data_IF_473110233105
#
_entry.id   IF_473110233105
#
_cell.length_a   1.000
_cell.length_b   1.000
_cell.length_c   1.000
_cell.angle_alpha   90.00
_cell.angle_beta   90.00
_cell.angle_gamma   90.00
#
_symmetry.space_group_name_H-M   'P 1'
#
loop_
_entity.id
_entity.type
_entity.pdbx_description
1 polymer ?
#
# COMPACT_ATOMS: atom_id res chain seq x y z
N UNK A 1 35.81 -20.98 -49.67
CA UNK A 1 36.56 -21.20 -48.24
C UNK A 1 35.85 -19.31 -47.19
N UNK A 2 36.29 -18.49 -48.18
CA UNK A 2 36.63 -17.36 -47.88
C UNK A 2 35.03 -16.28 -47.84
N UNK A 3 34.57 -16.45 -48.65
CA UNK A 3 32.90 -15.83 -48.32
C UNK A 3 32.00 -16.64 -47.22
N UNK A 4 32.37 -17.55 -46.79
CA UNK A 4 31.57 -18.21 -45.53
C UNK A 4 31.79 -17.69 -44.51
N UNK A 5 33.45 -17.18 -43.91
CA UNK A 5 34.03 -16.90 -43.09
C UNK A 5 33.33 -15.42 -42.85
N UNK A 6 33.17 -14.36 -43.92
CA UNK A 6 32.54 -13.23 -43.67
C UNK A 6 31.09 -13.14 -43.52
N UNK A 7 30.30 -13.77 -43.49
CA UNK A 7 28.91 -13.63 -43.57
C UNK A 7 28.47 -14.19 -42.35
N UNK A 8 29.41 -14.77 -41.44
CA UNK A 8 29.46 -15.64 -39.88
C UNK A 8 30.14 -14.37 -39.41
N UNK A 9 30.82 -13.68 -39.51
CA UNK A 9 31.00 -12.30 -38.78
C UNK A 9 30.41 -11.25 -38.63
N UNK A 10 29.32 -11.06 -39.52
CA UNK A 10 28.28 -10.25 -39.83
C UNK A 10 26.86 -10.69 -38.61
N UNK A 11 26.87 -11.80 -38.44
CA UNK A 11 25.70 -12.30 -37.74
C UNK A 11 25.65 -12.21 -36.05
N UNK A 12 26.87 -11.78 -35.92
CA UNK A 12 27.57 -11.69 -34.29
C UNK A 12 27.33 -10.65 -33.50
N UNK A 13 27.09 -9.70 -34.30
CA UNK A 13 27.15 -7.88 -34.16
C UNK A 13 25.98 -7.90 -34.12
N UNK A 14 24.77 -7.96 -34.22
CA UNK A 14 23.07 -7.97 -34.20
C UNK A 14 22.46 -8.66 -31.90
N UNK A 15 23.31 -9.40 -31.62
CA UNK A 15 23.12 -9.38 -30.71
C UNK A 15 23.48 -9.10 -29.29
N UNK A 16 24.68 -8.14 -29.33
CA UNK A 16 24.43 -7.25 -28.20
C UNK A 16 23.81 -6.11 -28.14
N UNK A 17 22.32 -5.94 -28.90
CA UNK A 17 21.82 -4.71 -28.89
C UNK A 17 20.56 -4.81 -27.37
N UNK A 18 20.72 -4.29 -26.66
CA UNK A 18 19.86 -3.72 -25.56
C UNK A 18 19.00 -5.12 -24.78
N UNK A 19 19.41 -5.81 -24.23
CA UNK A 19 19.52 -6.15 -22.71
C UNK A 19 19.00 -4.83 -21.73
N UNK A 20 17.96 -3.96 -22.20
CA UNK A 20 17.07 -2.85 -21.74
C UNK A 20 16.95 -3.68 -20.35
N UNK A 21 17.75 -2.78 -19.29
CA UNK A 21 17.56 -3.44 -17.96
C UNK A 21 16.06 -2.93 -18.12
N UNK A 22 14.94 -3.55 -17.37
CA UNK A 22 13.69 -3.70 -17.23
C UNK A 22 14.05 -3.12 -15.90
N UNK A 23 14.77 -2.11 -15.83
CA UNK A 23 14.44 -1.65 -13.75
C UNK A 23 12.87 -1.08 -14.07
N UNK A 24 12.24 -2.33 -13.86
CA UNK A 24 10.88 -2.28 -13.32
C UNK A 24 10.91 -1.45 -12.26
N UNK A 25 10.81 -0.04 -12.39
CA UNK A 25 9.74 0.83 -11.42
C UNK A 25 8.84 0.05 -11.03
N UNK A 26 8.88 -0.34 -9.93
CA UNK A 26 7.77 -1.05 -9.55
C UNK A 26 6.91 0.02 -9.31
N UNK A 27 5.85 -0.10 -11.02
CA UNK A 27 4.78 0.92 -10.26
C UNK A 27 3.97 0.73 -9.20
N UNK A 28 3.84 -0.41 -8.92
CA UNK A 28 3.22 -0.88 -7.57
C UNK A 28 4.52 -0.87 -6.75
N UNK A 29 4.23 -0.17 -5.49
CA UNK A 29 4.77 -0.71 -4.23
C UNK A 29 3.85 -0.68 -2.68
N UNK A 30 4.37 -1.37 -2.03
CA UNK A 30 3.41 -2.15 -0.80
C UNK A 30 3.72 -0.92 0.53
N UNK A 31 2.67 -0.30 0.89
CA UNK A 31 2.80 0.60 2.36
C UNK A 31 2.05 0.12 3.17
N UNK A 32 3.09 -0.25 4.63
CA UNK A 32 2.39 -1.04 5.67
C UNK A 32 2.72 -0.14 6.86
N UNK A 33 1.33 -0.42 7.95
CA UNK A 33 0.72 -0.06 9.14
C UNK A 33 0.88 -1.17 10.03
N UNK A 34 1.09 -1.43 11.26
CA UNK A 34 0.33 -1.95 12.20
C UNK A 34 -0.21 -1.15 13.18
N UNK A 35 -1.74 -1.49 13.16
CA UNK A 35 -2.76 -0.49 13.80
C UNK A 35 -3.00 -1.22 15.32
N UNK A 36 -2.88 -0.91 16.35
CA UNK A 36 -3.46 -1.59 17.69
C UNK A 36 -4.66 -0.95 18.24
N UNK A 37 -5.68 -1.64 18.34
CA UNK A 37 -6.77 -1.79 18.96
C UNK A 37 -7.21 -2.89 20.27
N UNK A 38 -7.15 -1.45 21.18
CA UNK A 38 -7.27 -1.92 22.45
C UNK A 38 -8.48 -2.56 22.84
N UNK A 39 -8.65 -3.30 23.89
CA UNK A 39 -9.89 -4.27 24.20
C UNK A 39 -10.99 -3.35 24.67
N UNK A 40 -10.39 -2.34 25.82
CA UNK A 40 -11.45 -1.03 26.47
C UNK A 40 -12.24 -0.64 25.17
N UNK A 41 -11.82 -0.51 24.24
CA UNK A 41 -12.09 0.08 23.14
C UNK A 41 -14.05 -0.53 22.95
N UNK A 42 -14.97 0.95 23.36
CA UNK A 42 -16.60 0.75 23.10
C UNK A 42 -16.79 -0.04 21.99
N UNK A 43 -18.22 -0.80 21.98
CA UNK A 43 -18.58 -1.61 21.03
C UNK A 43 -19.61 0.15 20.53
N UNK A 44 -20.22 0.18 19.09
CA UNK A 44 -21.12 1.03 18.60
C UNK A 44 -20.55 2.42 18.74
N UNK A 45 -19.60 2.77 18.47
CA UNK A 45 -18.73 3.86 18.78
C UNK A 45 -17.86 4.44 17.75
N UNK A 46 -17.68 5.02 17.15
CA UNK A 46 -17.03 5.81 16.30
C UNK A 46 -15.27 5.67 16.67
N UNK A 47 -14.36 5.03 16.72
CA UNK A 47 -12.76 4.79 16.95
C UNK A 47 -11.74 5.11 15.93
N UNK A 48 -10.90 5.94 16.54
CA UNK A 48 -10.01 6.14 15.59
C UNK A 48 -8.41 5.74 16.09
N UNK A 49 -7.83 5.24 14.95
CA UNK A 49 -6.54 4.82 15.90
C UNK A 49 -5.92 5.49 14.05
N UNK A 50 -4.15 5.66 14.70
CA UNK A 50 -3.06 6.03 14.06
C UNK A 50 -1.62 5.51 14.17
N UNK A 51 -1.45 4.72 12.91
CA UNK A 51 0.24 4.51 12.89
C UNK A 51 0.74 4.59 11.96
N UNK A 52 2.19 4.94 12.67
CA UNK A 52 3.34 5.22 11.46
C UNK A 52 3.57 3.95 10.23
N UNK A 53 3.22 4.54 9.19
CA UNK A 53 3.67 3.43 7.65
C UNK A 53 5.20 3.23 7.80
N UNK A 54 5.57 2.48 7.16
CA UNK A 54 7.07 2.12 6.37
C UNK A 54 6.78 3.17 5.38
N UNK A 55 7.98 4.32 5.66
CA UNK A 55 8.09 5.59 4.69
C UNK A 55 9.13 5.03 3.06
N UNK A 56 8.84 5.68 2.35
CA UNK A 56 9.42 5.45 1.11
C UNK A 56 10.90 5.32 0.51
N UNK A 57 11.57 5.97 1.90
CA UNK A 57 12.88 6.17 2.04
C UNK A 57 12.85 4.45 2.03
N UNK A 58 12.45 4.12 3.23
CA UNK A 58 12.86 2.69 3.53
C UNK A 58 12.58 1.00 2.50
N UNK A 59 11.60 1.83 1.40
CA UNK A 59 11.09 0.99 0.64
C UNK A 59 12.03 1.26 -0.96
N UNK A 60 12.35 2.50 -1.10
CA UNK A 60 13.90 2.62 -2.18
C UNK A 60 14.75 3.09 -1.69
N UNK A 61 15.15 3.13 -0.73
CA UNK A 61 16.27 3.46 -0.14
C UNK A 61 16.67 4.89 -0.35
N UNK A 62 17.81 5.89 0.26
CA UNK A 62 18.33 6.89 0.05
C UNK A 62 18.42 6.91 -1.27
N UNK A 63 18.52 6.77 -2.14
CA UNK A 63 18.10 7.07 -3.55
C UNK A 63 17.03 7.40 -4.62
N UNK A 64 15.88 6.61 -4.02
CA UNK A 64 14.49 6.67 -4.09
C UNK A 64 14.16 8.03 -4.10
N UNK A 65 14.16 8.79 -5.07
CA UNK A 65 13.39 10.36 -5.25
C UNK A 65 12.19 10.00 -5.64
N UNK A 66 11.06 10.52 -4.67
CA UNK A 66 9.92 10.30 -4.75
C UNK A 66 9.33 11.61 -6.00
N UNK A 67 10.02 11.90 -6.61
CA UNK A 67 10.04 12.97 -7.84
C UNK A 67 9.82 11.82 -8.98
N UNK A 68 10.62 10.50 -9.30
CA UNK A 68 10.47 9.33 -10.09
C UNK A 68 9.22 9.22 -10.65
N UNK A 69 8.46 9.15 -9.52
CA UNK A 69 6.89 8.56 -9.64
C UNK A 69 5.57 9.84 -10.02
N UNK A 70 4.97 9.93 -10.65
CA UNK A 70 3.83 10.36 -10.87
C UNK A 70 2.34 9.59 -10.81
N UNK A 71 1.10 10.10 -10.58
CA UNK A 71 -0.11 9.99 -11.25
C UNK A 71 -0.42 9.12 -10.14
N UNK A 72 0.03 9.26 -9.08
CA UNK A 72 0.17 7.98 -7.88
C UNK A 72 -1.26 7.40 -7.71
N UNK A 73 -1.89 6.29 -7.62
CA UNK A 73 -3.59 5.58 -7.24
C UNK A 73 -3.57 5.03 -5.90
N UNK A 74 -4.45 4.73 -5.92
CA UNK A 74 -4.48 3.94 -4.83
C UNK A 74 -5.39 2.27 -5.48
N UNK A 75 -4.10 1.40 -5.65
CA UNK A 75 -4.47 -0.14 -6.17
C UNK A 75 -5.26 -1.23 -5.66
N UNK A 76 -4.76 -0.87 -4.14
CA UNK A 76 -5.56 -1.81 -2.69
C UNK A 76 -5.38 -1.67 -1.75
N UNK A 77 -6.65 -1.56 -0.92
CA UNK A 77 -6.74 -1.62 0.31
C UNK A 77 -7.01 -2.66 0.95
N UNK A 78 -5.97 -3.53 2.02
CA UNK A 78 -6.14 -4.96 2.76
C UNK A 78 -6.00 -4.20 4.34
N UNK A 79 -7.29 -5.01 4.97
CA UNK A 79 -6.35 -5.27 6.59
C UNK A 79 -6.71 -6.81 6.63
N UNK A 80 -5.41 -7.32 7.78
CA UNK A 80 -4.99 -8.51 8.14
C UNK A 80 -4.91 -8.56 9.66
N UNK A 81 -5.37 -9.12 10.26
CA UNK A 81 -5.14 -9.54 11.81
C UNK A 81 -3.72 -9.85 11.87
N UNK A 82 -2.89 -8.79 12.65
CA UNK A 82 -1.58 -9.53 12.90
C UNK A 82 -0.81 -9.94 13.97
N UNK A 83 -2.48 -10.18 15.12
CA UNK A 83 -2.19 -10.69 16.31
C UNK A 83 -3.14 -9.95 16.82
N UNK A 84 -3.78 -11.37 17.64
CA UNK A 84 -3.87 -12.65 17.57
C UNK A 84 -4.29 -13.09 15.74
N UNK A 85 -3.11 -13.95 15.06
CA UNK A 85 -3.34 -13.85 13.53
C UNK A 85 -5.11 -14.63 13.41
N UNK A 86 -5.15 -15.27 14.03
CA UNK A 86 -6.28 -16.29 13.80
C UNK A 86 -7.82 -14.96 14.17
N UNK A 87 -7.91 -14.21 14.59
CA UNK A 87 -8.63 -12.80 14.93
C UNK A 87 -9.66 -12.48 13.81
N UNK A 88 -11.01 -12.93 13.90
CA UNK A 88 -12.13 -12.03 12.82
C UNK A 88 -12.10 -11.14 13.10
N UNK A 89 -11.56 -10.78 11.71
CA UNK A 89 -12.16 -9.03 11.48
C UNK A 89 -13.86 -8.64 11.17
N UNK A 90 -14.49 -9.37 11.01
CA UNK A 90 -15.84 -9.50 11.19
C UNK A 90 -16.45 -8.84 12.47
N UNK A 91 -15.32 -8.10 13.56
CA UNK A 91 -15.75 -7.66 14.48
C UNK A 91 -15.79 -6.43 14.05
N UNK A 92 -15.09 -5.58 13.44
CA UNK A 92 -15.89 -4.36 12.58
C UNK A 92 -17.31 -4.12 11.85
N UNK A 93 -17.88 -3.19 12.03
CA UNK A 93 -19.14 -2.85 11.46
C UNK A 93 -18.53 -2.27 10.26
N UNK A 94 -17.81 -1.72 10.32
CA UNK A 94 -17.71 -0.16 9.30
C UNK A 94 -16.00 -0.04 9.55
N UNK A 95 -15.44 0.64 8.54
CA UNK A 95 -13.98 0.68 8.60
C UNK A 95 -13.14 1.55 7.71
N UNK A 96 -12.80 2.92 8.17
CA UNK A 96 -12.41 3.62 6.74
C UNK A 96 -11.09 4.05 7.23
N UNK A 97 -9.98 3.88 5.94
CA UNK A 97 -8.64 3.90 6.12
C UNK A 97 -8.33 5.36 5.35
N UNK A 98 -7.60 5.98 6.15
CA UNK A 98 -7.24 7.60 5.61
C UNK A 98 -5.58 7.38 5.56
N UNK A 99 -4.74 8.27 4.66
CA UNK A 99 -3.48 8.52 4.53
C UNK A 99 -2.86 9.78 4.95
N UNK A 100 -2.56 10.13 6.18
CA UNK A 100 -2.11 11.28 6.26
C UNK A 100 -0.25 11.97 6.19
N UNK A 101 -0.49 12.60 5.53
CA UNK A 101 1.12 13.37 5.10
C UNK A 101 1.70 14.31 6.08
N UNK A 102 2.91 14.49 5.67
CA UNK A 102 3.55 14.91 6.98
C UNK A 102 3.14 16.38 7.22
N UNK A 103 2.59 16.99 6.25
CA UNK A 103 1.87 18.27 6.07
C UNK A 103 0.50 18.37 6.98
N UNK A 104 -0.01 17.49 7.19
CA UNK A 104 -1.41 17.11 8.17
C UNK A 104 -2.45 17.10 6.99
N UNK A 105 -2.31 17.01 5.60
CA UNK A 105 -3.18 16.69 5.05
C UNK A 105 -3.59 15.46 4.86
N UNK A 106 -4.76 14.68 4.66
CA UNK A 106 -5.47 13.84 4.70
C UNK A 106 -6.56 13.01 3.81
N UNK A 107 -6.11 12.28 2.84
CA UNK A 107 -7.30 11.50 2.16
C UNK A 107 -7.97 10.03 1.91
N UNK A 108 -9.01 9.76 2.02
CA UNK A 108 -9.57 8.50 2.63
C UNK A 108 -8.68 7.85 1.19
N UNK A 109 -8.01 6.37 1.35
CA UNK A 109 -7.80 5.49 0.41
C UNK A 109 -8.74 4.53 0.08
N UNK A 110 -9.50 4.27 1.28
CA UNK A 110 -10.39 3.07 1.12
C UNK A 110 -10.95 2.82 2.24
N UNK A 111 -12.45 2.13 2.48
CA UNK A 111 -13.83 1.79 2.99
C UNK A 111 -14.24 0.77 2.91
N UNK A 112 -15.02 0.15 4.16
CA UNK A 112 -15.89 -0.70 3.98
C UNK A 112 -16.88 -0.64 4.90
N UNK A 113 -18.39 -0.62 4.29
CA UNK A 113 -19.14 -0.33 5.74
C UNK A 113 -20.31 -1.79 5.40
N UNK A 114 -20.83 -2.30 6.72
CA UNK A 114 -21.34 -3.27 6.72
C UNK A 114 -20.74 -4.68 6.26
N UNK A 115 -19.65 -4.64 7.39
CA UNK A 115 -18.71 -6.02 7.07
C UNK A 115 -19.39 -7.20 7.82
N UNK A 116 -19.35 -8.55 6.64
CA UNK A 116 -19.98 -9.62 7.38
C UNK A 116 -19.02 -10.15 8.46
N UNK A 117 -20.01 -10.71 9.36
CA UNK A 117 -19.19 -11.28 10.60
C UNK A 117 -18.20 -12.33 10.76
N UNK A 118 -18.25 -12.99 9.38
CA UNK A 118 -17.96 -14.36 9.20
C UNK A 118 -16.56 -14.01 7.95
N UNK A 119 -15.93 -13.53 8.21
CA UNK A 119 -15.06 -12.84 7.13
C UNK A 119 -13.45 -13.23 7.18
N UNK A 120 -13.65 -13.53 8.25
CA UNK A 120 -12.24 -14.22 8.39
C UNK A 120 -10.97 -13.49 9.37
N UNK A 121 -9.99 -13.69 8.94
CA UNK A 121 -8.80 -12.47 9.67
C UNK A 121 -8.43 -11.36 8.40
N UNK A 122 -9.19 -11.12 7.42
CA UNK A 122 -8.71 -10.81 6.42
C UNK A 122 -9.46 -10.00 5.48
N UNK A 123 -9.50 -8.41 5.87
CA UNK A 123 -10.88 -7.62 4.97
C UNK A 123 -10.04 -6.79 3.99
N UNK A 124 -10.32 -6.94 2.45
CA UNK A 124 -10.52 -5.90 1.35
C UNK A 124 -11.28 -4.67 1.80
N UNK A 125 -11.37 -3.27 1.54
CA UNK A 125 -11.83 -2.41 1.26
C UNK A 125 -11.99 -1.79 0.18
N UNK A 126 -12.99 -1.47 -0.04
CA UNK A 126 -13.58 -0.85 -1.57
C UNK A 126 -12.68 1.13 -1.39
N UNK A 127 -11.96 0.94 -2.81
CA UNK A 127 -11.00 1.65 -3.10
C UNK A 127 -11.53 3.15 -3.05
N UNK A 128 -11.02 4.07 -2.79
CA UNK A 128 -11.62 5.55 -3.13
C UNK A 128 -10.30 6.09 -4.25
N UNK A 129 -10.48 6.42 -5.60
CA UNK A 129 -9.70 6.24 -6.66
C UNK A 129 -10.41 7.75 -6.89
N UNK A 130 -11.47 8.51 -6.18
CA UNK A 130 -11.38 9.94 -6.72
C UNK A 130 -10.68 10.58 -7.11
N UNK A 131 -9.46 10.82 -6.63
CA UNK A 131 -8.73 11.71 -5.88
C UNK A 131 -7.06 10.70 -5.95
N UNK A 132 -6.28 11.48 -7.12
CA UNK A 132 -4.84 11.49 -7.16
C UNK A 132 -4.16 11.83 -5.40
N UNK A 133 -2.97 10.49 -4.88
CA UNK A 133 -2.88 10.71 -3.78
C UNK A 133 -1.04 11.22 -3.60
N UNK A 134 -1.22 11.65 -4.57
CA UNK A 134 0.76 12.23 -5.17
C UNK A 134 1.37 13.31 -4.24
N UNK A 135 0.42 14.23 -4.13
CA UNK A 135 0.87 14.98 -2.99
C UNK A 135 0.81 14.89 -1.41
N UNK A 136 0.02 13.52 -1.02
CA UNK A 136 -0.07 12.86 0.34
C UNK A 136 1.29 12.19 0.70
N UNK A 137 1.22 11.43 -0.58
CA UNK A 137 2.66 10.33 -0.45
C UNK A 137 4.01 10.76 -0.36
N UNK A 138 3.80 11.96 -1.05
CA UNK A 138 5.54 12.69 -1.46
C UNK A 138 6.24 13.52 -0.24
N UNK A 139 5.97 12.52 0.87
CA UNK A 139 7.30 12.44 2.22
C UNK A 139 7.86 11.55 2.56
N UNK A 140 8.94 11.42 3.72
CA UNK A 140 9.38 10.73 4.75
C UNK A 140 8.49 10.26 5.50
N UNK A 141 7.66 10.87 5.80
CA UNK A 141 6.98 10.48 7.27
C UNK A 141 5.44 10.32 6.59
N UNK A 142 4.45 9.30 6.50
CA UNK A 142 3.35 9.16 5.99
C UNK A 142 2.92 8.13 7.90
N UNK A 143 1.88 8.64 7.75
CA UNK A 143 0.72 8.25 8.69
C UNK A 143 -0.35 7.16 8.27
N UNK A 144 -0.45 6.13 8.40
CA UNK A 144 -1.93 5.64 8.36
C UNK A 144 -2.76 5.93 9.42
N UNK A 145 -4.01 6.56 9.06
CA UNK A 145 -5.04 7.18 9.84
C UNK A 145 -6.68 5.95 9.63
N UNK A 146 -6.95 5.22 10.95
CA UNK A 146 -7.87 4.18 10.38
C UNK A 146 -9.01 4.08 11.69
N UNK A 147 -10.11 5.09 11.01
CA UNK A 147 -11.41 4.75 11.59
C UNK A 147 -12.13 3.60 11.87
N UNK A 148 -12.70 3.30 12.51
CA UNK A 148 -13.37 1.78 12.41
C UNK A 148 -14.31 1.90 13.61
N UNK A 149 -15.45 0.81 13.19
CA UNK A 149 -16.76 0.71 14.15
C UNK A 149 -16.71 -0.23 14.71
N UNK A 150 -16.60 -0.88 15.63
CA UNK A 150 -17.15 -2.06 16.76
C UNK A 150 -18.44 -2.53 16.79
N UNK A 151 -18.64 -3.74 16.27
CA UNK A 151 -19.88 -4.48 16.34
C UNK A 151 -19.91 -5.34 18.05
N UNK A 152 -19.27 -6.10 17.98
CA UNK A 152 -18.71 -6.35 19.52
C UNK A 152 -17.40 -5.98 20.01
N UNK A 153 -17.13 -5.81 21.37
CA UNK A 153 -16.28 -5.33 22.44
C UNK A 153 -15.35 -6.32 22.41
N UNK A 154 -14.40 -5.98 22.25
CA UNK A 154 -12.67 -6.98 22.01
C UNK A 154 -12.77 -7.61 23.13
N UNK A 155 -12.55 -9.19 23.03
CA UNK A 155 -11.71 -9.80 24.84
C UNK A 155 -10.23 -9.25 24.79
N UNK A 156 -9.48 -8.65 23.76
CA UNK A 156 -7.99 -9.23 23.76
C UNK A 156 -7.68 -7.87 23.02
N UNK A 157 -6.56 -7.35 22.88
CA UNK A 157 -5.98 -5.89 22.11
C UNK A 157 -5.70 -6.60 20.69
N UNK A 158 -6.06 -6.48 20.01
CA UNK A 158 -5.95 -6.71 18.43
C UNK A 158 -5.04 -5.53 17.46
N UNK A 159 -3.98 -6.26 17.34
CA UNK A 159 -3.15 -5.46 16.22
C UNK A 159 -3.78 -6.06 14.60
N UNK A 160 -3.68 -4.96 13.72
CA UNK A 160 -4.29 -5.30 12.79
C UNK A 160 -3.07 -4.41 11.58
N UNK A 161 -3.11 -5.48 10.77
CA UNK A 161 -1.77 -4.57 9.46
C UNK A 161 -2.69 -4.17 8.52
N UNK A 162 -2.88 -2.90 8.49
CA UNK A 162 -2.91 -2.54 7.06
C UNK A 162 -1.99 -2.06 6.23
N UNK A 163 -2.36 -2.87 4.82
CA UNK A 163 -1.62 -2.84 3.52
C UNK A 163 -2.38 -2.39 2.40
N UNK A 164 -1.47 -1.18 1.64
CA UNK A 164 -1.92 -0.60 1.11
C UNK A 164 -0.70 -0.13 -0.33
N UNK A 165 -1.63 -1.08 -1.67
CA UNK A 165 -0.84 -0.95 -2.71
C UNK A 165 -1.01 0.63 -3.68
N UNK A 166 0.06 1.18 -3.33
CA UNK A 166 -0.08 2.33 -4.64
C UNK A 166 0.11 1.70 -5.59
N UNK A 167 -0.13 2.23 -6.67
CA UNK A 167 0.29 2.53 -8.23
C UNK A 167 0.75 3.98 -8.60
N UNK A 168 1.82 3.93 -9.30
CA UNK A 168 2.63 5.19 -10.06
C UNK A 168 2.99 5.07 -11.26
N UNK A 169 3.26 5.73 -12.02
CA UNK A 169 3.65 6.22 -13.22
C UNK A 169 4.90 6.44 -12.70
N UNK A 170 5.92 6.14 -13.85
CA UNK A 170 7.28 6.67 -14.27
C UNK A 170 7.28 8.17 -14.47
N UNK A 171 7.73 9.12 -14.11
CA UNK A 171 7.68 10.31 -14.59
C UNK A 171 9.58 10.49 -14.99
N UNK A 172 8.68 10.47 -16.63
CA UNK A 172 10.12 10.44 -17.17
C UNK A 172 10.04 12.30 -16.79
N UNK A 173 11.48 12.90 -16.41
CA UNK A 173 12.56 13.94 -16.60
C UNK A 173 13.12 14.18 -17.79
#
# INVERSE_FOLDING_TARGET
MKRIFCILLVLVIFVSGCATVQSIIKSTFPYTATLTIPNATKSDEVQTVTSVASSLDQIFGDNGSTDLIKDVKVGAVKLVASNPTNQNLGVFKSVKVFVVSENGGEVMVGSRTDVSENIGNSLVLDIDNSRFVDNYIKGSSLKIRMEYLLRNSLTSDVSVRVAINFSASPNPK
#
